data_IF_161217940724
#
_entry.id   IF_161217940724
#
_cell.length_a   1.000
_cell.length_b   1.000
_cell.length_c   1.000
_cell.angle_alpha   90.00
_cell.angle_beta   90.00
_cell.angle_gamma   90.00
#
_symmetry.space_group_name_H-M   'P 1'
#
loop_
_entity.id
_entity.type
_entity.pdbx_description
1 polymer ?
#
# COMPACT_ATOMS: atom_id res chain seq x y z
N UNK A 1 -37.11 22.31 -9.83
CA UNK A 1 -35.97 21.98 -9.20
C UNK A 1 -35.26 21.28 -10.38
N UNK A 2 -34.18 21.82 -11.10
CA UNK A 2 -33.48 21.46 -12.19
C UNK A 2 -32.90 19.97 -11.59
N UNK A 3 -32.83 18.81 -12.54
CA UNK A 3 -31.79 18.18 -12.40
C UNK A 3 -30.78 18.32 -12.61
N UNK A 4 -29.77 19.00 -12.26
CA UNK A 4 -28.34 19.09 -12.54
C UNK A 4 -27.99 17.55 -13.00
N UNK A 5 -27.11 17.65 -14.01
CA UNK A 5 -26.75 16.91 -14.89
C UNK A 5 -25.55 15.57 -14.06
N UNK A 6 -26.22 14.77 -13.60
CA UNK A 6 -25.21 14.13 -12.74
C UNK A 6 -23.96 13.37 -13.84
N UNK A 7 -22.88 14.45 -13.96
CA UNK A 7 -22.03 13.35 -14.81
C UNK A 7 -21.39 11.65 -14.12
N UNK A 8 -21.52 11.08 -14.89
CA UNK A 8 -21.12 9.75 -13.65
C UNK A 8 -18.98 9.30 -13.80
N UNK A 9 -18.77 10.29 -13.46
CA UNK A 9 -17.30 10.51 -13.20
C UNK A 9 -17.07 9.36 -11.91
N UNK A 10 -16.44 7.71 -12.56
CA UNK A 10 -15.69 7.15 -11.69
C UNK A 10 -14.70 6.89 -11.37
N UNK A 11 -13.71 7.57 -11.66
CA UNK A 11 -12.16 8.14 -11.70
C UNK A 11 -11.92 9.24 -12.03
N UNK A 12 -10.82 10.08 -11.20
CA UNK A 12 -10.74 11.03 -10.42
C UNK A 12 -9.10 10.80 -10.14
N UNK A 13 -8.51 12.15 -10.60
CA UNK A 13 -7.30 12.70 -10.09
C UNK A 13 -7.33 13.80 -9.53
N UNK A 14 -7.08 14.20 -8.28
CA UNK A 14 -6.87 15.37 -8.12
C UNK A 14 -5.14 15.66 -7.11
N UNK A 15 -4.95 17.02 -7.87
CA UNK A 15 -3.52 17.09 -7.50
C UNK A 15 -3.01 17.77 -8.93
N UNK A 16 -1.51 18.39 -8.53
CA UNK A 16 -0.41 18.20 -9.47
C UNK A 16 0.05 17.04 -9.74
N UNK A 17 0.23 16.73 -11.12
CA UNK A 17 1.23 16.00 -11.78
C UNK A 17 2.27 16.64 -11.12
N UNK A 18 3.80 15.21 -10.82
CA UNK A 18 4.85 15.66 -10.87
C UNK A 18 5.85 15.95 -12.35
N UNK A 19 4.52 16.28 -13.26
CA UNK A 19 5.39 16.43 -14.45
C UNK A 19 5.15 18.43 -14.57
N UNK A 20 4.18 18.79 -14.22
CA UNK A 20 3.92 20.29 -13.73
C UNK A 20 4.68 20.90 -13.34
N UNK A 21 5.86 21.25 -14.23
CA UNK A 21 7.11 22.70 -13.90
C UNK A 21 6.32 23.63 -13.43
N UNK A 22 5.49 23.81 -12.04
CA UNK A 22 5.06 24.93 -11.66
C UNK A 22 5.84 26.04 -10.72
N UNK A 23 6.45 27.23 -11.56
CA UNK A 23 6.78 27.98 -10.31
C UNK A 23 6.45 28.21 -8.81
N UNK A 24 7.07 27.98 -7.62
CA UNK A 24 6.76 28.06 -6.03
C UNK A 24 5.58 28.92 -5.85
N UNK A 25 5.56 30.03 -6.97
CA UNK A 25 4.40 31.07 -6.11
C UNK A 25 2.86 29.94 -6.87
N UNK A 26 2.62 30.19 -7.90
CA UNK A 26 1.34 29.44 -8.26
C UNK A 26 1.43 27.99 -7.42
N UNK A 27 2.12 27.26 -6.80
CA UNK A 27 2.16 26.18 -6.30
C UNK A 27 1.23 26.90 -4.73
N UNK A 28 2.48 27.83 -4.09
CA UNK A 28 1.72 28.23 -2.85
C UNK A 28 -0.07 28.81 -2.80
N UNK A 29 -0.52 29.62 -4.57
CA UNK A 29 -1.71 29.92 -4.37
C UNK A 29 -2.58 28.91 -4.81
N UNK A 30 -2.23 28.11 -5.57
CA UNK A 30 -3.33 26.85 -5.28
C UNK A 30 -3.39 26.11 -4.15
N UNK A 31 -1.73 25.81 -3.64
CA UNK A 31 -2.16 24.68 -2.28
C UNK A 31 -3.19 26.03 -1.53
N UNK A 32 -3.24 27.19 -0.87
CA UNK A 32 -4.32 27.93 -0.12
C UNK A 32 -5.67 27.84 -0.50
N UNK A 33 -5.90 27.59 -1.75
CA UNK A 33 -7.21 27.30 -2.15
C UNK A 33 -8.04 26.07 -2.31
N UNK A 34 -6.64 24.52 -2.78
CA UNK A 34 -6.80 23.65 -2.93
C UNK A 34 -8.02 22.69 -1.85
N UNK A 35 -8.24 23.29 -0.92
CA UNK A 35 -9.31 22.62 0.51
C UNK A 35 -10.79 23.08 -0.48
N UNK A 36 -10.80 23.98 -0.69
CA UNK A 36 -11.79 24.46 -1.95
C UNK A 36 -12.23 23.83 -2.90
N UNK A 37 -11.09 23.74 -3.80
CA UNK A 37 -11.45 23.17 -4.50
C UNK A 37 -11.82 21.74 -4.46
N UNK A 38 -11.22 20.61 -3.50
CA UNK A 38 -11.83 19.67 -2.98
C UNK A 38 -12.63 19.53 -2.59
N UNK A 39 -13.89 20.44 -2.14
CA UNK A 39 -14.82 20.61 -1.77
C UNK A 39 -15.94 20.93 -2.82
N UNK A 40 -15.52 21.30 -3.78
CA UNK A 40 -16.25 21.49 -5.38
C UNK A 40 -16.58 20.40 -5.74
N UNK A 41 -14.73 19.71 -5.55
CA UNK A 41 -14.76 18.59 -6.70
C UNK A 41 -15.72 17.68 -5.94
N UNK A 42 -15.67 17.36 -4.78
CA UNK A 42 -16.66 16.34 -3.99
C UNK A 42 -18.01 16.72 -4.50
N UNK A 43 -18.50 17.41 -4.28
CA UNK A 43 -19.85 18.17 -4.82
C UNK A 43 -20.49 17.68 -5.78
N UNK A 44 -19.39 18.19 -6.81
CA UNK A 44 -19.81 17.49 -8.51
C UNK A 44 -19.89 16.29 -8.86
N UNK A 45 -18.91 15.46 -7.94
CA UNK A 45 -18.46 14.26 -8.28
C UNK A 45 -18.90 13.16 -7.26
N UNK A 46 -19.92 13.09 -6.62
CA UNK A 46 -20.08 12.66 -5.58
C UNK A 46 -20.34 10.73 -5.33
N UNK A 47 -20.01 10.25 -6.84
CA UNK A 47 -20.54 8.80 -6.83
C UNK A 47 -18.80 8.33 -7.24
N UNK A 48 -17.99 9.01 -7.36
CA UNK A 48 -16.43 8.53 -7.81
C UNK A 48 -16.38 7.34 -7.15
N UNK A 49 -15.93 6.63 -7.89
CA UNK A 49 -15.24 4.97 -7.08
C UNK A 49 -13.56 4.54 -6.74
N UNK A 50 -13.07 5.57 -7.98
CA UNK A 50 -11.44 6.04 -7.70
C UNK A 50 -11.03 6.99 -7.14
N UNK A 51 -10.09 7.51 -6.13
CA UNK A 51 -9.48 8.67 -6.17
C UNK A 51 -8.42 8.17 -5.98
N UNK A 52 -7.64 9.23 -7.11
CA UNK A 52 -5.84 9.28 -6.72
C UNK A 52 -6.09 10.99 -6.47
N UNK A 53 -5.37 11.24 -5.08
CA UNK A 53 -5.35 12.08 -4.64
C UNK A 53 -3.87 12.99 -3.77
N UNK A 54 -3.11 14.12 -4.35
CA UNK A 54 -2.28 14.68 -3.79
C UNK A 54 -2.36 15.96 -2.66
N UNK A 55 -2.09 15.45 -1.08
CA UNK A 55 -3.00 15.78 -0.06
C UNK A 55 -2.10 17.34 0.03
N UNK A 56 -1.97 18.65 0.27
CA UNK A 56 -1.59 19.72 0.43
C UNK A 56 -2.04 20.41 1.72
N UNK A 57 -3.32 20.06 2.01
CA UNK A 57 -3.39 20.51 3.32
C UNK A 57 -4.72 20.01 3.95
N UNK A 58 -4.43 18.99 5.14
CA UNK A 58 -5.07 18.44 6.02
C UNK A 58 -7.18 18.27 5.97
N UNK A 59 -7.09 19.71 5.83
CA UNK A 59 -8.71 20.01 5.84
C UNK A 59 -9.16 19.60 4.58
N UNK A 60 -8.72 19.12 3.50
CA UNK A 60 -9.21 18.38 2.43
C UNK A 60 -10.15 17.30 2.45
N UNK A 61 -9.79 16.75 3.70
CA UNK A 61 -9.83 15.13 4.10
C UNK A 61 -11.17 15.48 4.69
N UNK A 62 -11.54 16.18 5.15
CA UNK A 62 -12.84 16.13 5.99
C UNK A 62 -14.47 16.00 4.71
N UNK A 63 -13.48 16.70 3.82
CA UNK A 63 -14.11 17.30 2.14
C UNK A 63 -14.73 15.56 1.87
N UNK A 64 -13.52 14.88 1.80
CA UNK A 64 -13.72 13.63 1.28
C UNK A 64 -14.52 11.96 2.11
N UNK A 65 -15.08 12.39 3.10
CA UNK A 65 -15.73 11.57 4.15
C UNK A 65 -17.27 11.64 3.44
N UNK A 66 -17.52 12.62 2.33
CA UNK A 66 -18.84 12.42 1.64
C UNK A 66 -19.12 11.73 0.33
N UNK A 67 -17.40 10.98 0.10
CA UNK A 67 -17.66 10.06 -1.33
C UNK A 67 -17.84 8.76 -1.00
N UNK A 68 -19.26 8.38 -0.83
CA UNK A 68 -19.81 7.46 -0.67
C UNK A 68 -19.87 5.93 -1.23
N UNK A 69 -19.09 6.00 -2.61
CA UNK A 69 -19.23 5.46 -3.44
C UNK A 69 -17.37 4.84 -3.72
N UNK A 70 -16.52 5.48 -2.99
CA UNK A 70 -15.33 5.17 -3.40
C UNK A 70 -14.61 3.69 -2.70
N UNK A 71 -14.33 2.86 -3.70
CA UNK A 71 -13.89 2.01 -3.23
C UNK A 71 -12.33 1.89 -3.71
N UNK A 72 -11.41 2.76 -4.11
CA UNK A 72 -9.98 2.55 -4.32
C UNK A 72 -9.76 4.06 -4.18
N UNK A 73 -8.95 4.01 -3.30
CA UNK A 73 -7.71 5.34 -2.88
C UNK A 73 -6.80 5.17 -2.77
N UNK A 74 -5.74 6.63 -3.64
CA UNK A 74 -4.69 5.99 -3.92
C UNK A 74 -4.10 7.80 -2.82
N UNK A 75 -3.92 7.72 -2.30
CA UNK A 75 -3.44 9.33 -1.29
C UNK A 75 -2.29 9.48 -1.24
N UNK A 76 -1.34 10.51 -1.54
CA UNK A 76 0.03 11.33 -1.28
C UNK A 76 0.04 11.92 -0.56
N UNK A 77 0.59 11.94 0.48
CA UNK A 77 0.97 12.91 1.52
C UNK A 77 2.08 13.94 1.48
N UNK A 78 2.80 13.99 0.51
CA UNK A 78 4.67 14.12 0.80
C UNK A 78 4.53 15.70 0.62
N UNK A 79 3.71 16.24 0.37
CA UNK A 79 3.69 17.93 -0.47
C UNK A 79 2.28 18.55 1.00
N UNK A 80 2.20 17.75 1.66
CA UNK A 80 1.15 18.00 3.03
C UNK A 80 1.76 19.28 3.71
N UNK A 81 1.86 20.32 3.86
CA UNK A 81 2.01 21.11 5.12
C UNK A 81 1.51 21.16 6.23
N UNK A 82 2.72 20.93 7.84
CA UNK A 82 1.94 21.18 8.93
C UNK A 82 1.73 19.66 9.61
N UNK A 83 1.78 19.71 10.90
CA UNK A 83 1.28 18.77 12.37
C UNK A 83 0.16 18.13 11.83
N UNK A 84 -0.04 16.65 12.49
CA UNK A 84 0.03 15.32 12.13
C UNK A 84 -1.41 15.13 11.48
N UNK A 85 -1.23 14.75 9.97
CA UNK A 85 -2.33 14.69 8.92
C UNK A 85 -2.80 13.12 9.90
N UNK A 86 -2.13 12.58 10.51
CA UNK A 86 -2.58 11.43 10.99
C UNK A 86 -4.06 11.13 11.34
N UNK A 87 -4.07 11.88 12.60
CA UNK A 87 -5.49 11.91 13.31
C UNK A 87 -6.44 12.33 12.22
N UNK A 88 -6.44 13.46 10.87
CA UNK A 88 -7.37 13.44 10.29
C UNK A 88 -7.57 12.43 9.24
N UNK A 89 -6.89 11.82 9.01
CA UNK A 89 -6.54 10.43 8.03
C UNK A 89 -6.90 9.37 8.84
N UNK A 90 -6.99 9.05 9.79
CA UNK A 90 -7.68 8.41 10.66
C UNK A 90 -9.33 8.16 10.94
N UNK A 91 -9.70 9.77 11.48
CA UNK A 91 -11.00 9.86 11.10
C UNK A 91 -11.70 10.66 9.76
N UNK A 92 -10.70 10.09 8.71
CA UNK A 92 -11.13 9.61 7.00
C UNK A 92 -11.93 8.82 7.15
N UNK A 93 -10.52 7.55 7.78
CA UNK A 93 -10.45 5.83 7.51
C UNK A 93 -11.85 5.53 8.11
N UNK A 94 -12.54 6.44 8.83
CA UNK A 94 -13.41 5.66 10.18
C UNK A 94 -14.84 6.10 9.48
N UNK A 95 -14.53 6.68 8.48
CA UNK A 95 -16.06 7.54 7.59
C UNK A 95 -16.34 6.83 6.30
N UNK A 96 -15.05 6.60 5.45
CA UNK A 96 -14.76 5.58 4.09
C UNK A 96 -13.75 4.63 3.97
N UNK A 97 -13.45 3.79 5.22
CA UNK A 97 -12.77 2.98 5.14
C UNK A 97 -13.47 1.30 5.19
N UNK A 98 -14.69 1.57 5.39
CA UNK A 98 -15.63 0.09 5.22
C UNK A 98 -15.93 0.06 4.13
N UNK A 99 -16.01 1.25 2.86
CA UNK A 99 -15.93 0.42 1.22
C UNK A 99 -15.36 0.83 0.56
N UNK A 100 -13.61 0.98 1.10
CA UNK A 100 -12.52 0.51 0.20
C UNK A 100 -11.96 -0.98 -0.16
N UNK A 101 -11.90 -0.67 -1.17
CA UNK A 101 -11.08 -2.37 -1.52
C UNK A 101 -9.77 -1.92 -1.86
N UNK A 102 -8.98 -0.82 -2.54
CA UNK A 102 -8.12 -0.50 -2.56
C UNK A 102 -7.50 0.52 -2.08
N UNK A 103 -5.91 0.39 -1.33
CA UNK A 103 -5.56 1.69 -0.59
C UNK A 103 -4.48 1.49 -0.46
N UNK A 104 -3.91 2.93 -1.08
CA UNK A 104 -2.43 3.26 -1.69
C UNK A 104 -2.20 4.59 -1.07
N UNK A 105 -1.59 4.49 -0.26
CA UNK A 105 -0.72 5.51 0.59
C UNK A 105 0.92 5.53 0.56
N UNK A 106 1.19 6.98 0.25
CA UNK A 106 2.52 7.56 0.10
C UNK A 106 2.67 8.28 1.38
N UNK A 107 3.79 8.56 1.95
CA UNK A 107 3.79 9.16 3.07
C UNK A 107 5.35 9.10 3.46
N UNK A 108 5.63 10.21 4.22
CA UNK A 108 7.25 10.02 4.78
C UNK A 108 7.09 9.63 6.18
N UNK A 109 5.68 9.72 7.18
CA UNK A 109 5.26 9.34 8.61
C UNK A 109 5.59 8.21 8.35
N UNK A 110 5.21 7.36 9.78
CA UNK A 110 5.16 5.83 10.28
C UNK A 110 3.42 5.84 10.02
N UNK A 111 2.99 4.70 9.36
CA UNK A 111 1.34 4.43 9.25
C UNK A 111 1.46 3.00 10.12
N UNK A 112 0.43 3.08 11.25
CA UNK A 112 -0.21 1.92 11.94
C UNK A 112 -0.73 1.23 11.08
N UNK A 113 -0.53 -0.08 11.00
CA UNK A 113 -1.05 -0.94 10.04
C UNK A 113 -2.20 -1.65 10.81
N UNK A 114 -1.70 -1.81 11.99
CA UNK A 114 -3.12 -1.94 12.82
C UNK A 114 -4.43 -1.52 13.02
N UNK A 115 -4.15 -0.08 13.26
CA UNK A 115 -4.97 0.94 13.00
C UNK A 115 -5.74 1.17 11.34
N UNK A 116 -5.11 0.78 10.35
CA UNK A 116 -5.36 0.82 9.18
C UNK A 116 -6.38 0.05 9.00
N UNK A 117 -6.10 -1.15 9.43
CA UNK A 117 -7.07 -2.47 9.28
C UNK A 117 -8.31 -2.63 10.12
N UNK A 118 -7.71 -2.09 10.89
CA UNK A 118 -9.11 -1.77 11.99
C UNK A 118 -10.28 -1.20 11.31
N UNK A 119 -10.37 0.52 10.27
CA UNK A 119 -11.12 1.13 9.75
C UNK A 119 -11.62 0.81 8.75
N UNK A 120 -10.14 -0.26 7.57
CA UNK A 120 -10.43 -0.80 6.42
C UNK A 120 -10.67 -1.91 6.23
N UNK A 121 -11.84 -2.77 6.92
CA UNK A 121 -11.81 -4.40 6.85
C UNK A 121 -11.96 -4.86 5.67
N UNK A 122 -12.30 -3.67 4.54
CA UNK A 122 -13.00 -5.02 3.21
C UNK A 122 -11.36 -4.58 2.42
N UNK A 123 -10.65 -4.04 2.51
CA UNK A 123 -9.45 -4.01 1.70
C UNK A 123 -8.69 -5.25 1.53
N UNK A 124 -8.64 -5.37 0.21
CA UNK A 124 -8.25 -5.95 -0.97
C UNK A 124 -6.67 -6.22 -1.40
N UNK A 125 -6.28 -4.83 -1.73
CA UNK A 125 -5.25 -4.86 -2.10
C UNK A 125 -4.03 -3.24 -1.15
N UNK A 126 -3.51 -3.60 -0.46
CA UNK A 126 -3.03 -2.57 0.60
C UNK A 126 -1.56 -1.94 0.05
N UNK A 127 -1.00 -0.84 -0.57
CA UNK A 127 0.53 -0.42 -0.72
C UNK A 127 1.01 0.97 -0.10
N UNK A 128 1.95 0.77 0.80
CA UNK A 128 2.23 1.37 1.96
C UNK A 128 3.66 1.84 1.19
N UNK A 129 3.56 3.26 0.61
CA UNK A 129 4.96 4.44 0.80
C UNK A 129 5.35 4.96 1.46
N UNK A 130 5.59 4.13 2.57
CA UNK A 130 6.36 4.90 3.72
C UNK A 130 6.26 3.70 4.47
N UNK A 131 7.44 4.18 5.99
CA UNK A 131 7.22 2.93 7.00
C UNK A 131 6.65 2.13 7.92
N UNK A 132 5.75 1.04 7.40
CA UNK A 132 4.33 0.19 8.49
C UNK A 132 5.09 -0.01 9.59
N UNK A 133 4.15 0.50 10.74
CA UNK A 133 4.33 -0.25 11.94
C UNK A 133 3.13 -0.70 12.80
N UNK A 134 3.49 -1.68 13.52
CA UNK A 134 2.54 -1.85 14.78
C UNK A 134 2.29 -1.32 15.95
N UNK A 135 1.21 -0.27 16.08
CA UNK A 135 1.02 0.39 17.05
C UNK A 135 1.08 -0.11 18.61
N UNK A 136 1.00 -1.69 18.68
CA UNK A 136 0.55 -2.20 20.30
C UNK A 136 -0.21 -1.57 20.60
N UNK A 137 -1.06 -2.70 21.71
CA UNK A 137 -2.16 -2.11 22.40
C UNK A 137 -3.33 -2.63 21.43
N UNK A 138 -3.92 -2.75 20.64
CA UNK A 138 -5.07 -3.46 19.87
C UNK A 138 -4.50 -4.66 19.87
N UNK A 139 -5.61 -5.71 20.65
CA UNK A 139 -5.37 -6.85 20.48
C UNK A 139 -5.98 -7.03 18.89
N UNK A 140 -5.07 -8.11 18.80
CA UNK A 140 -4.97 -8.67 17.00
C UNK A 140 -6.38 -9.48 16.80
N UNK A 141 -7.50 -8.19 16.67
CA UNK A 141 -8.73 -8.79 15.96
C UNK A 141 -8.39 -9.41 15.01
N UNK A 142 -8.85 -11.15 14.95
CA UNK A 142 -8.14 -12.08 14.02
C UNK A 142 -9.49 -12.07 12.74
N UNK A 143 -9.85 -11.13 12.53
CA UNK A 143 -10.93 -10.84 11.32
C UNK A 143 -10.33 -9.33 10.74
N UNK A 144 -9.46 -8.89 10.85
CA UNK A 144 -9.30 -7.13 9.94
C UNK A 144 -8.50 -7.53 8.93
N UNK A 145 -7.74 -8.89 8.40
CA UNK A 145 -7.10 -9.02 7.13
C UNK A 145 -7.90 -10.09 6.15
N UNK A 146 -8.90 -10.65 6.73
CA UNK A 146 -9.54 -11.52 6.05
C UNK A 146 -9.29 -11.65 4.53
N UNK A 147 -9.63 -10.50 3.83
CA UNK A 147 -9.62 -9.76 2.47
C UNK A 147 -8.77 -9.61 1.87
N UNK A 148 -7.27 -9.55 2.68
CA UNK A 148 -6.33 -8.85 2.32
C UNK A 148 -5.84 -10.00 0.84
N UNK A 149 -5.53 -9.96 0.00
CA UNK A 149 -4.69 -10.62 -0.72
C UNK A 149 -3.52 -10.33 -1.55
N UNK A 150 -3.54 -9.01 -1.48
CA UNK A 150 -1.85 -8.20 -2.21
C UNK A 150 -1.82 -6.99 -0.75
N UNK A 151 -0.30 -6.64 -0.62
CA UNK A 151 0.42 -6.08 0.36
C UNK A 151 1.80 -5.91 -0.68
N UNK A 152 1.91 -4.48 -0.78
CA UNK A 152 3.01 -3.66 -0.66
C UNK A 152 3.48 -2.87 0.51
N UNK A 153 4.53 -3.00 0.49
CA UNK A 153 4.64 -2.11 1.49
C UNK A 153 6.82 -1.42 1.23
N UNK A 154 7.14 -0.56 1.76
CA UNK A 154 8.34 0.18 1.43
C UNK A 154 8.97 -0.18 2.32
N UNK A 155 8.92 0.12 3.58
CA UNK A 155 9.74 -0.37 4.72
C UNK A 155 8.68 -0.84 5.48
N UNK A 156 9.62 -1.65 6.26
CA UNK A 156 8.93 -2.46 7.46
C UNK A 156 9.62 -3.33 8.00
N UNK A 157 9.30 -3.26 9.95
CA UNK A 157 9.86 -3.97 10.69
C UNK A 157 9.39 -5.42 11.02
N UNK A 158 10.11 -6.17 12.17
CA UNK A 158 10.00 -7.40 12.16
C UNK A 158 8.56 -7.51 12.86
N UNK A 159 8.37 -6.75 13.82
CA UNK A 159 7.28 -7.03 14.12
C UNK A 159 5.27 -6.93 13.51
N UNK A 160 5.82 -5.63 12.71
CA UNK A 160 5.00 -5.56 11.66
C UNK A 160 4.68 -6.78 10.32
N UNK A 161 6.16 -7.12 9.75
CA UNK A 161 5.88 -7.90 9.09
C UNK A 161 5.35 -9.47 9.35
N UNK A 162 5.47 -9.83 10.66
CA UNK A 162 5.13 -10.82 11.54
C UNK A 162 3.65 -10.79 11.89
N UNK A 163 2.84 -9.44 12.05
CA UNK A 163 1.80 -9.00 12.04
C UNK A 163 0.94 -9.02 10.93
N UNK A 164 1.52 -8.71 9.73
CA UNK A 164 0.63 -9.10 8.45
C UNK A 164 0.61 -10.07 8.49
N UNK A 165 1.62 -11.30 8.31
CA UNK A 165 1.45 -12.30 7.65
C UNK A 165 0.58 -13.15 8.59
N UNK A 166 0.85 -13.00 10.16
CA UNK A 166 -0.07 -13.69 10.62
C UNK A 166 -1.65 -13.75 10.33
N UNK A 167 -2.09 -12.38 9.64
CA UNK A 167 -3.27 -11.82 9.63
C UNK A 167 -4.49 -12.24 8.40
N UNK A 168 -2.96 -12.27 7.55
CA UNK A 168 -3.41 -12.17 6.18
C UNK A 168 -3.49 -13.45 5.81
N UNK A 169 -4.60 -14.61 5.87
CA UNK A 169 -4.72 -15.81 5.73
C UNK A 169 -4.67 -15.67 4.39
N UNK A 170 -5.21 -14.99 3.58
CA UNK A 170 -5.25 -15.35 1.72
C UNK A 170 -4.72 -14.12 1.05
N UNK A 171 -3.27 -13.84 1.48
CA UNK A 171 -2.35 -13.24 0.72
C UNK A 171 -1.93 -14.11 -0.44
N UNK A 172 -1.57 -13.41 -1.74
CA UNK A 172 -1.60 -13.99 -2.62
C UNK A 172 -0.28 -13.26 -2.90
N UNK A 173 -0.05 -11.74 -2.82
CA UNK A 173 0.99 -11.51 -3.52
C UNK A 173 1.84 -10.53 -2.25
N UNK A 174 2.65 -10.60 -2.27
CA UNK A 174 3.72 -10.13 -1.43
C UNK A 174 4.36 -9.17 -1.88
N UNK A 175 5.09 -7.85 -1.93
CA UNK A 175 5.94 -7.31 -2.23
C UNK A 175 6.65 -6.08 -1.26
N UNK A 176 7.68 -6.50 -0.59
CA UNK A 176 8.20 -5.71 0.24
C UNK A 176 10.25 -4.96 -0.46
N UNK A 177 10.11 -4.03 -0.51
CA UNK A 177 11.17 -3.33 -0.87
C UNK A 177 12.35 -2.96 -0.51
N UNK A 178 11.98 -2.34 1.05
CA UNK A 178 13.27 -2.03 2.12
C UNK A 178 13.11 -2.95 3.34
N UNK A 179 13.26 -4.28 2.91
CA UNK A 179 12.79 -5.52 3.61
C UNK A 179 14.29 -5.68 4.76
N UNK A 180 14.58 -4.22 5.12
CA UNK A 180 16.26 -4.91 5.80
C UNK A 180 15.62 -5.73 7.05
N UNK A 181 14.71 -5.76 7.98
CA UNK A 181 14.19 -7.12 8.97
C UNK A 181 14.30 -8.35 8.70
N UNK A 182 14.23 -8.75 7.38
CA UNK A 182 14.25 -9.82 7.02
C UNK A 182 15.71 -10.67 6.39
N UNK A 183 16.01 -11.58 7.53
CA UNK A 183 16.94 -12.46 7.57
C UNK A 183 16.63 -13.66 7.40
N UNK A 184 17.35 -14.27 7.32
CA UNK A 184 17.43 -16.01 7.52
C UNK A 184 16.59 -16.26 8.99
N UNK A 185 16.70 -15.60 10.10
CA UNK A 185 16.16 -15.84 11.64
C UNK A 185 14.56 -15.73 11.32
N UNK A 186 14.44 -14.56 10.82
CA UNK A 186 13.28 -14.35 10.44
C UNK A 186 12.28 -14.98 9.88
N UNK A 187 12.99 -15.37 8.64
CA UNK A 187 12.65 -16.44 7.67
C UNK A 187 12.43 -17.53 8.03
N UNK A 188 12.98 -18.10 8.86
CA UNK A 188 12.63 -19.37 9.72
C UNK A 188 11.37 -19.24 10.56
N UNK A 189 11.43 -18.28 11.20
CA UNK A 189 9.81 -17.76 11.84
C UNK A 189 8.80 -17.65 11.10
N UNK A 190 8.42 -16.82 10.15
CA UNK A 190 7.64 -16.63 9.39
C UNK A 190 7.17 -17.91 8.34
N UNK A 191 8.11 -18.83 7.78
CA UNK A 191 8.18 -20.14 6.92
C UNK A 191 7.00 -20.89 7.95
N UNK A 192 6.79 -20.93 9.14
CA UNK A 192 6.26 -21.71 9.93
C UNK A 192 4.36 -20.99 10.08
N UNK A 193 4.36 -20.10 9.44
CA UNK A 193 3.21 -19.55 9.57
C UNK A 193 2.18 -19.81 7.92
N UNK A 194 0.85 -20.32 8.26
CA UNK A 194 0.36 -20.72 7.25
C UNK A 194 -0.29 -19.71 6.16
N UNK A 195 -0.13 -18.36 6.04
CA UNK A 195 -0.28 -17.36 5.51
C UNK A 195 0.99 -17.51 4.10
N UNK A 196 1.86 -18.06 3.94
CA UNK A 196 2.82 -18.33 2.64
C UNK A 196 2.04 -19.65 1.62
N UNK A 197 1.69 -20.32 2.76
CA UNK A 197 1.64 -21.20 1.53
C UNK A 197 0.56 -20.72 0.65
N UNK A 198 -0.17 -19.63 0.41
CA UNK A 198 -1.15 -19.39 -0.96
C UNK A 198 -0.27 -18.20 -1.52
N UNK A 199 0.45 -17.92 -0.76
CA UNK A 199 2.05 -16.93 -1.67
C UNK A 199 2.01 -16.87 -3.25
N UNK A 200 1.50 -16.59 -4.07
CA UNK A 200 1.83 -16.95 -5.93
C UNK A 200 2.78 -15.92 -6.42
N UNK A 201 2.89 -14.90 -5.82
CA UNK A 201 3.81 -13.48 -5.94
C UNK A 201 4.69 -12.89 -5.18
N UNK A 202 5.83 -12.56 -5.53
CA UNK A 202 6.09 -12.80 -4.01
C UNK A 202 7.67 -11.30 -4.92
N UNK A 203 7.60 -10.31 -4.30
CA UNK A 203 8.65 -9.37 -4.31
C UNK A 203 9.53 -8.91 -3.42
N UNK A 204 10.80 -9.29 -3.41
CA UNK A 204 11.41 -8.56 -2.06
C UNK A 204 13.03 -7.82 -2.29
N UNK A 205 13.04 -6.61 -2.26
CA UNK A 205 14.32 -5.89 -2.39
C UNK A 205 14.88 -5.37 -0.87
N UNK A 206 16.32 -5.34 -1.00
CA UNK A 206 17.14 -4.84 0.07
C UNK A 206 16.74 -5.83 1.24
N UNK A 207 17.06 -6.71 1.48
CA UNK A 207 16.85 -7.59 2.38
C UNK A 207 18.14 -8.33 3.25
N UNK A 208 18.18 -8.75 4.24
CA UNK A 208 19.14 -9.48 4.57
C UNK A 208 19.34 -10.97 4.44
N UNK A 209 18.18 -11.64 4.04
CA UNK A 209 18.41 -13.06 3.63
C UNK A 209 20.03 -13.31 2.69
N UNK A 210 20.73 -14.78 3.48
CA UNK A 210 21.59 -15.34 2.51
C UNK A 210 20.93 -16.22 1.44
N UNK A 211 21.71 -16.77 0.30
CA UNK A 211 21.77 -17.25 -0.87
C UNK A 211 20.80 -18.60 -0.25
N UNK A 212 21.00 -19.14 0.95
CA UNK A 212 20.56 -20.17 1.74
C UNK A 212 19.13 -20.12 1.93
N UNK A 213 18.88 -18.97 3.22
CA UNK A 213 17.55 -18.47 2.90
C UNK A 213 16.78 -18.27 1.58
N UNK A 214 17.30 -17.46 0.53
CA UNK A 214 16.03 -17.35 -0.43
C UNK A 214 16.01 -18.47 -0.78
N UNK A 215 17.08 -19.42 -0.89
CA UNK A 215 16.54 -20.83 -1.65
C UNK A 215 15.32 -21.55 -1.05
N UNK A 216 15.66 -21.76 0.59
CA UNK A 216 14.35 -22.34 1.62
C UNK A 216 13.38 -21.38 1.49
N UNK A 217 13.12 -19.87 1.42
CA UNK A 217 11.99 -19.57 0.69
C UNK A 217 10.97 -19.75 -0.29
N UNK A 218 11.92 -20.21 -1.51
CA UNK A 218 11.12 -20.35 -2.59
C UNK A 218 10.99 -22.09 -2.48
N UNK A 219 11.97 -22.78 -1.98
CA UNK A 219 11.58 -24.42 -1.79
C UNK A 219 10.21 -24.42 -1.10
N UNK A 220 9.55 -23.85 0.29
CA UNK A 220 8.79 -23.87 0.96
C UNK A 220 7.32 -23.49 0.46
N UNK A 221 7.64 -21.76 -0.40
CA UNK A 221 6.19 -21.57 -1.05
C UNK A 221 5.79 -22.20 -1.98
N UNK A 222 5.47 -23.19 -2.05
CA UNK A 222 5.19 -24.31 -3.12
C UNK A 222 4.18 -23.65 -4.61
N UNK A 223 3.20 -22.81 -3.93
CA UNK A 223 2.47 -22.04 -5.05
C UNK A 223 3.32 -20.92 -5.82
N UNK A 224 4.06 -20.68 -5.72
CA UNK A 224 4.96 -19.46 -5.87
C UNK A 224 5.40 -19.72 -7.50
N UNK A 225 4.70 -18.72 -8.21
CA UNK A 225 4.76 -18.30 -9.63
C UNK A 225 5.73 -17.17 -10.17
N UNK A 226 5.74 -16.20 -9.36
CA UNK A 226 6.17 -14.95 -9.55
C UNK A 226 7.40 -14.47 -8.77
N UNK A 227 8.97 -14.40 -8.81
CA UNK A 227 9.58 -14.33 -7.86
C UNK A 227 10.35 -12.55 -8.09
N UNK A 228 10.37 -11.95 -7.68
CA UNK A 228 11.60 -10.92 -8.07
C UNK A 228 12.42 -10.69 -6.92
N UNK A 229 13.59 -10.41 -7.06
CA UNK A 229 14.85 -10.39 -5.70
C UNK A 229 15.47 -8.79 -6.34
N UNK A 230 15.99 -8.02 -5.92
CA UNK A 230 16.10 -6.96 -6.35
C UNK A 230 17.83 -6.57 -5.04
N UNK A 231 18.86 -6.60 -5.77
CA UNK A 231 20.30 -6.15 -4.76
C UNK A 231 20.90 -7.19 -3.76
N UNK A 232 20.81 -8.36 -4.49
CA UNK A 232 22.12 -9.30 -3.86
C UNK A 232 22.84 -9.36 -5.42
N UNK A 233 23.74 -8.54 -5.57
CA UNK A 233 25.07 -8.78 -6.14
C UNK A 233 25.27 -10.15 -6.83
N UNK A 234 25.34 -10.37 -7.83
CA UNK A 234 25.89 -11.25 -8.74
C UNK A 234 25.43 -13.09 -8.82
N UNK A 235 24.82 -13.04 -7.82
CA UNK A 235 24.36 -14.28 -7.48
C UNK A 235 23.17 -14.93 -7.65
N UNK A 236 21.85 -14.13 -7.86
CA UNK A 236 21.15 -13.93 -7.67
C UNK A 236 20.89 -14.75 -9.41
N UNK A 237 21.82 -14.37 -11.06
CA UNK A 237 21.56 -14.78 -11.89
C UNK A 237 21.70 -16.59 -11.86
N UNK A 238 22.43 -17.07 -10.82
CA UNK A 238 22.70 -18.42 -11.02
C UNK A 238 21.38 -18.88 -10.20
N UNK A 239 21.49 -18.43 -8.64
CA UNK A 239 20.06 -19.64 -7.92
C UNK A 239 18.50 -18.66 -8.65
N UNK A 240 18.46 -17.73 -9.43
CA UNK A 240 17.35 -17.57 -10.28
C UNK A 240 17.61 -18.63 -11.38
N UNK A 241 18.19 -18.79 -12.01
CA UNK A 241 18.89 -20.08 -12.82
C UNK A 241 18.23 -21.05 -12.68
N UNK A 242 19.04 -21.56 -11.47
CA UNK A 242 18.79 -22.82 -10.50
C UNK A 242 17.16 -22.82 -10.28
N UNK A 243 16.64 -21.70 -9.99
CA UNK A 243 15.39 -21.90 -9.70
C UNK A 243 14.11 -22.02 -10.50
N UNK A 244 14.36 -21.20 -12.00
CA UNK A 244 13.83 -21.62 -13.57
C UNK A 244 14.05 -23.23 -13.52
N UNK A 245 15.25 -23.76 -13.32
CA UNK A 245 15.01 -25.21 -13.56
C UNK A 245 13.88 -25.95 -13.04
N UNK A 246 13.65 -25.45 -11.94
CA UNK A 246 12.55 -25.80 -10.88
C UNK A 246 11.44 -25.48 -10.71
N UNK A 247 10.67 -24.31 -11.43
CA UNK A 247 10.11 -23.77 -11.65
C UNK A 247 9.27 -23.39 -12.86
N UNK A 248 8.56 -24.16 -13.08
CA UNK A 248 7.81 -23.94 -14.64
C UNK A 248 7.35 -22.62 -14.90
N UNK A 249 7.35 -21.77 -14.09
CA UNK A 249 6.80 -20.40 -14.95
C UNK A 249 8.02 -19.59 -15.11
N UNK A 250 6.92 -18.37 -16.31
CA UNK A 250 7.59 -17.57 -16.53
C UNK A 250 8.30 -16.19 -16.26
N UNK A 251 9.59 -16.54 -15.26
CA UNK A 251 9.55 -14.87 -14.52
C UNK A 251 9.72 -13.79 -15.32
N UNK A 252 8.47 -12.70 -14.98
CA UNK A 252 8.51 -11.40 -15.64
C UNK A 252 8.90 -10.18 -14.48
N UNK A 253 9.99 -9.59 -14.91
CA UNK A 253 10.63 -8.47 -14.51
C UNK A 253 8.94 -7.86 -14.15
N UNK A 254 9.10 -7.37 -12.92
CA UNK A 254 7.83 -6.72 -12.55
C UNK A 254 8.41 -5.40 -12.96
N UNK A 255 8.23 -4.57 -14.63
CA UNK A 255 8.92 -3.68 -14.98
C UNK A 255 7.40 -2.25 -14.28
N UNK A 256 7.67 -1.21 -13.46
CA UNK A 256 6.75 -0.52 -13.08
C UNK A 256 6.30 -0.79 -11.49
N UNK A 257 7.44 -1.26 -10.33
CA UNK A 257 7.13 -0.02 -9.16
C UNK A 257 7.67 1.15 -9.43
N UNK A 258 6.76 2.01 -10.31
CA UNK A 258 7.16 3.23 -10.10
C UNK A 258 7.00 3.89 -8.83
N UNK A 259 8.34 4.14 -8.65
CA UNK A 259 8.84 4.56 -7.26
C UNK A 259 8.36 6.15 -7.95
N UNK A 260 7.42 6.45 -7.03
CA UNK A 260 6.43 8.17 -7.28
C UNK A 260 7.16 9.17 -6.54
#
# INVERSE_FOLDING_TARGET
MDTVPRFGLKECFWGFSSVDKFNRRKQMAYTQQYSKFVKSSVALFPLVEKLIIVVYHKNCLEHLKKLRHLCVLDINFNLCRGTPTRTAFISLLSEIGPQLRCLSIVTRSTMPIDVLMKYCPNVVHLDLCCTAIVQGGIEADSKNFRQLKRVCVVVVDEESLKYLLQNSVNLIELLLIDAICLDDTLLHKILKMKSLSKIVTLGVQECRLSREGLKELVQKCVNLERVAFENLAADLTTVTEELKRDITAPFSYVDRILVI
#
